data_IF_137380592128
#
_entry.id   IF_137380592128
#
_cell.length_a   1.000
_cell.length_b   1.000
_cell.length_c   1.000
_cell.angle_alpha   90.00
_cell.angle_beta   90.00
_cell.angle_gamma   90.00
#
_symmetry.space_group_name_H-M   'P 1'
#
loop_
_entity.id
_entity.type
_entity.pdbx_description
1 polymer ?
#
# COMPACT_ATOMS: atom_id res chain seq x y z
N UNK A 1 0.81 -14.73 -45.09
CA UNK A 1 1.83 -14.01 -44.34
C UNK A 1 0.76 -13.59 -43.59
N UNK A 2 0.22 -13.97 -42.44
CA UNK A 2 -1.27 -13.35 -42.26
C UNK A 2 -0.99 -12.28 -41.46
N UNK A 3 -1.91 -10.90 -41.01
CA UNK A 3 -1.61 -9.87 -40.49
C UNK A 3 -1.47 -9.77 -39.40
N UNK A 4 -1.99 -10.16 -38.58
CA UNK A 4 -2.12 -11.64 -37.14
C UNK A 4 -0.76 -11.86 -36.83
N UNK A 5 0.32 -12.81 -37.25
CA UNK A 5 1.32 -12.99 -36.94
C UNK A 5 1.88 -11.77 -37.14
N UNK A 6 2.72 -10.69 -37.64
CA UNK A 6 3.22 -9.74 -38.01
C UNK A 6 2.91 -9.21 -37.00
N UNK A 7 1.61 -8.37 -35.97
CA UNK A 7 1.62 -8.07 -34.85
C UNK A 7 1.84 -8.51 -33.92
N UNK A 8 1.54 -9.81 -33.67
CA UNK A 8 2.42 -11.22 -32.28
C UNK A 8 3.58 -11.20 -32.11
N UNK A 9 4.52 -10.66 -33.42
CA UNK A 9 6.08 -10.41 -32.96
C UNK A 9 6.14 -9.38 -33.43
N UNK A 10 5.70 -8.39 -33.45
CA UNK A 10 5.83 -6.82 -32.98
C UNK A 10 5.89 -6.28 -31.68
N UNK A 11 5.05 -7.33 -30.93
CA UNK A 11 4.36 -7.13 -29.60
C UNK A 11 5.21 -8.33 -28.58
N UNK A 12 5.74 -8.94 -29.17
CA UNK A 12 7.03 -9.84 -28.46
C UNK A 12 8.34 -9.35 -28.65
N UNK A 13 8.88 -7.97 -29.80
CA UNK A 13 9.79 -7.67 -29.69
C UNK A 13 9.52 -6.77 -28.55
N UNK A 14 9.21 -5.40 -28.85
CA UNK A 14 8.68 -4.62 -28.21
C UNK A 14 9.00 -5.35 -26.36
N UNK A 15 8.38 -6.17 -25.91
CA UNK A 15 8.53 -6.82 -24.29
C UNK A 15 9.79 -7.05 -24.47
N UNK A 16 10.44 -7.93 -25.28
CA UNK A 16 11.80 -8.33 -25.61
C UNK A 16 13.33 -7.05 -25.59
N UNK A 17 12.71 -6.14 -26.04
CA UNK A 17 13.64 -4.65 -25.82
C UNK A 17 13.24 -3.81 -24.56
N UNK A 18 11.93 -3.72 -24.10
CA UNK A 18 11.95 -3.53 -22.69
C UNK A 18 12.39 -4.13 -21.13
N UNK A 19 12.33 -5.82 -21.70
CA UNK A 19 13.65 -6.29 -20.61
C UNK A 19 14.95 -6.18 -20.83
N UNK A 20 15.11 -5.80 -22.33
CA UNK A 20 16.99 -5.57 -22.43
C UNK A 20 17.30 -4.79 -21.85
N UNK A 21 16.57 -3.04 -22.14
CA UNK A 21 16.48 -1.99 -21.24
C UNK A 21 16.49 -1.96 -19.76
N UNK A 22 15.84 -2.82 -19.21
CA UNK A 22 15.84 -2.92 -17.80
C UNK A 22 16.72 -3.95 -17.08
N UNK A 23 17.52 -5.00 -18.08
CA UNK A 23 19.14 -5.68 -17.42
C UNK A 23 19.92 -4.48 -17.89
N UNK A 24 20.47 -3.60 -18.47
CA UNK A 24 21.03 -2.59 -18.78
C UNK A 24 20.59 -1.32 -17.85
N UNK A 25 19.42 -1.25 -17.10
CA UNK A 25 19.56 -0.26 -16.26
C UNK A 25 19.89 -0.74 -14.71
N UNK A 26 19.83 -2.74 -14.96
CA UNK A 26 20.24 -3.30 -13.62
C UNK A 26 21.77 -3.51 -13.43
N UNK A 27 22.48 -3.55 -15.04
CA UNK A 27 24.08 -3.48 -14.93
C UNK A 27 24.49 -2.21 -14.56
N UNK A 28 23.17 -1.38 -15.06
CA UNK A 28 24.24 0.48 -14.52
C UNK A 28 24.55 0.53 -12.73
N UNK A 29 23.26 -0.03 -12.28
CA UNK A 29 23.15 0.24 -11.01
C UNK A 29 23.85 -1.13 -10.19
N UNK A 30 24.35 -1.97 -10.51
CA UNK A 30 25.49 -3.02 -10.33
C UNK A 30 26.84 -2.03 -10.53
N UNK A 31 27.01 -1.67 -11.44
CA UNK A 31 28.41 -0.80 -12.07
C UNK A 31 28.34 0.21 -10.77
N UNK A 32 27.35 1.48 -10.71
CA UNK A 32 27.63 1.66 -9.18
C UNK A 32 28.06 1.49 -8.20
N UNK A 33 27.43 0.44 -7.71
CA UNK A 33 27.25 -0.19 -6.23
C UNK A 33 28.96 -1.01 -6.38
N UNK A 34 29.17 -1.18 -7.32
CA UNK A 34 30.85 -1.45 -7.46
C UNK A 34 31.68 -0.75 -6.93
N UNK A 35 31.64 0.71 -7.79
CA UNK A 35 32.52 1.63 -8.20
C UNK A 35 32.38 2.47 -6.82
N UNK A 36 30.80 2.66 -5.82
CA UNK A 36 31.44 2.56 -4.26
C UNK A 36 31.69 1.62 -3.54
N UNK A 37 32.04 0.16 -3.83
CA UNK A 37 32.86 -0.47 -2.91
C UNK A 37 33.99 -0.25 -3.12
N UNK A 38 34.67 -0.30 -4.59
CA UNK A 38 36.04 0.39 -4.90
C UNK A 38 36.37 1.22 -4.18
N UNK A 39 35.72 2.53 -3.91
CA UNK A 39 36.00 4.07 -3.34
C UNK A 39 35.94 3.86 -1.41
N UNK A 40 35.17 2.94 -1.13
CA UNK A 40 35.28 2.38 0.35
C UNK A 40 36.54 1.85 0.66
N UNK A 41 37.13 0.76 -0.49
CA UNK A 41 38.24 0.44 -0.24
C UNK A 41 39.31 1.06 -0.51
N UNK A 42 39.40 2.32 -1.52
CA UNK A 42 40.24 2.82 -1.76
C UNK A 42 40.53 4.09 -0.53
N UNK A 43 39.26 4.52 -0.23
CA UNK A 43 39.62 5.07 0.88
C UNK A 43 40.30 4.09 2.40
N UNK A 44 41.25 3.09 2.56
CA UNK A 44 41.92 2.63 3.16
C UNK A 44 41.00 2.32 4.98
N UNK A 45 39.64 2.16 4.79
CA UNK A 45 39.06 2.22 5.83
C UNK A 45 39.44 0.84 6.62
N UNK A 46 40.70 1.05 7.53
CA UNK A 46 41.35 0.46 8.49
C UNK A 46 40.00 -0.55 9.57
N UNK A 47 40.09 -1.86 9.37
CA UNK A 47 39.50 -2.50 10.26
C UNK A 47 38.76 -1.80 11.58
N UNK A 48 37.79 -1.33 12.24
CA UNK A 48 38.12 -0.82 13.69
C UNK A 48 38.22 -1.95 14.39
N UNK A 49 39.71 -2.07 15.02
CA UNK A 49 40.24 -3.49 15.61
C UNK A 49 38.62 -4.13 16.67
N UNK A 50 39.07 -5.45 16.56
CA UNK A 50 37.74 -6.29 17.07
C UNK A 50 37.29 -5.48 18.37
N UNK A 51 36.30 -5.12 18.20
CA UNK A 51 34.85 -4.97 19.50
C UNK A 51 34.29 -6.59 19.60
N UNK A 52 34.26 -6.54 21.07
CA UNK A 52 33.98 -7.53 21.87
C UNK A 52 32.83 -8.25 21.22
N UNK A 53 32.45 -9.67 21.11
CA UNK A 53 31.36 -10.29 20.43
C UNK A 53 30.18 -9.41 20.40
N UNK A 54 29.67 -9.62 19.21
CA UNK A 54 28.34 -8.46 18.52
C UNK A 54 27.18 -9.11 19.73
N UNK A 55 26.61 -8.76 20.61
CA UNK A 55 25.18 -9.17 21.48
C UNK A 55 24.45 -9.78 19.90
N UNK A 56 24.34 -10.57 20.16
CA UNK A 56 23.52 -11.90 19.12
C UNK A 56 21.97 -10.68 19.05
N UNK A 57 22.01 -10.10 17.71
CA UNK A 57 20.94 -8.86 17.20
C UNK A 57 19.57 -9.40 17.87
N UNK A 58 19.58 -8.67 19.13
CA UNK A 58 18.06 -8.79 19.89
C UNK A 58 17.04 -7.72 18.69
N UNK A 59 16.55 -8.94 17.84
CA UNK A 59 15.73 -8.36 16.92
C UNK A 59 14.92 -7.11 17.61
N UNK A 60 15.25 -6.15 17.85
CA UNK A 60 14.75 -4.89 17.88
C UNK A 60 13.29 -5.06 17.49
N UNK A 61 12.31 -5.76 18.65
CA UNK A 61 10.99 -5.88 18.50
C UNK A 61 10.36 -4.69 18.21
N UNK A 62 10.32 -3.97 17.06
CA UNK A 62 10.15 -2.25 16.29
C UNK A 62 9.92 -2.48 18.18
N UNK A 63 9.56 -0.83 18.71
CA UNK A 63 9.02 -0.71 20.06
C UNK A 63 7.78 -1.28 19.41
N UNK A 64 6.47 -2.37 20.47
CA UNK A 64 5.15 -2.35 19.85
C UNK A 64 4.37 -1.06 19.66
N UNK A 65 4.24 -0.37 18.46
CA UNK A 65 3.88 0.84 18.76
C UNK A 65 2.66 0.89 19.86
N UNK A 66 3.04 1.71 21.08
CA UNK A 66 2.25 1.87 21.72
C UNK A 66 0.93 1.74 21.63
N UNK A 67 0.24 0.94 21.84
CA UNK A 67 -1.63 1.09 20.76
C UNK A 67 -1.85 2.42 21.10
N UNK A 68 -1.89 3.77 20.57
CA UNK A 68 -2.41 4.88 21.24
C UNK A 68 -3.91 4.66 21.40
N UNK A 69 -3.72 4.44 22.59
CA UNK A 69 -5.15 4.36 23.57
C UNK A 69 -5.56 5.94 22.75
N UNK A 70 -6.88 6.12 21.78
CA UNK A 70 -7.03 7.16 21.71
C UNK A 70 -6.65 7.94 20.32
N UNK A 71 -6.60 7.43 19.25
CA UNK A 71 -7.09 7.96 18.49
C UNK A 71 -7.83 7.35 17.42
N UNK A 72 -8.72 6.75 17.92
CA UNK A 72 -10.33 6.26 17.83
C UNK A 72 -11.26 7.12 18.17
N UNK A 73 -12.52 7.16 17.58
CA UNK A 73 -13.73 7.88 18.54
C UNK A 73 -14.06 7.21 19.65
N UNK A 74 -14.32 7.74 20.86
CA UNK A 74 -14.92 6.90 22.04
C UNK A 74 -16.80 6.36 21.37
N UNK A 75 -16.47 5.19 21.03
CA UNK A 75 -17.23 4.18 20.39
C UNK A 75 -17.87 3.36 21.67
N UNK A 76 -19.03 3.35 22.09
CA UNK A 76 -19.65 2.44 23.38
C UNK A 76 -19.16 0.69 23.13
N UNK A 77 -18.93 0.35 23.79
CA UNK A 77 -19.03 -0.95 23.70
C UNK A 77 -20.31 -1.55 23.36
N UNK A 78 -20.39 -2.24 22.08
CA UNK A 78 -21.62 -2.78 21.52
C UNK A 78 -22.28 -2.02 20.33
N UNK A 79 -21.84 -0.29 20.16
CA UNK A 79 -22.60 0.24 19.43
C UNK A 79 -22.71 -0.37 17.53
N UNK A 80 -21.68 -1.68 17.39
CA UNK A 80 -21.63 -2.16 16.15
C UNK A 80 -22.10 -3.37 16.70
N UNK A 81 -22.43 -4.24 17.25
CA UNK A 81 -23.19 -5.41 18.11
C UNK A 81 -23.92 -6.08 17.29
N UNK A 82 -24.02 -7.29 16.73
CA UNK A 82 -24.46 -7.69 15.72
C UNK A 82 -24.19 -7.32 14.16
N UNK A 83 -23.67 -6.30 13.78
CA UNK A 83 -22.96 -5.71 12.60
C UNK A 83 -21.91 -6.41 11.89
N UNK A 84 -21.99 -7.06 10.83
CA UNK A 84 -20.71 -7.40 9.69
C UNK A 84 -19.85 -6.67 9.66
N UNK A 85 -18.45 -7.00 8.97
CA UNK A 85 -17.70 -5.48 9.22
C UNK A 85 -17.91 -4.52 7.81
N UNK A 86 -18.40 -4.93 6.87
CA UNK A 86 -18.21 -3.83 5.98
C UNK A 86 -19.56 -3.44 6.22
N UNK A 87 -20.83 -3.50 7.10
CA UNK A 87 -21.93 -2.83 7.87
C UNK A 87 -21.43 -1.56 8.67
N UNK A 88 -20.48 -2.25 9.50
CA UNK A 88 -20.14 -1.32 10.78
C UNK A 88 -18.96 -0.10 10.24
N UNK A 89 -18.34 -0.90 9.29
CA UNK A 89 -17.42 0.24 8.37
C UNK A 89 -18.01 1.09 8.03
N UNK A 90 -19.30 1.23 7.19
CA UNK A 90 -20.34 1.85 6.50
C UNK A 90 -20.33 3.08 7.86
N UNK A 91 -21.59 2.29 8.77
CA UNK A 91 -21.79 3.18 9.52
C UNK A 91 -20.71 3.92 10.46
N UNK A 92 -19.18 3.56 10.83
CA UNK A 92 -18.71 4.39 10.96
C UNK A 92 -17.92 5.53 10.35
N UNK A 93 -17.78 5.14 9.06
CA UNK A 93 -17.66 6.45 8.28
C UNK A 93 -19.10 7.29 7.77
N UNK A 94 -20.28 7.14 8.47
CA UNK A 94 -20.96 7.97 7.99
C UNK A 94 -21.26 9.18 9.33
N UNK A 95 -21.01 8.43 10.31
CA UNK A 95 -20.87 8.87 11.63
C UNK A 95 -19.60 10.31 12.33
N UNK A 96 -18.46 9.37 11.69
CA UNK A 96 -17.30 9.82 12.13
C UNK A 96 -16.17 10.49 10.71
N UNK A 97 -16.86 10.01 9.38
CA UNK A 97 -16.10 10.58 8.09
C UNK A 97 -15.13 9.58 8.05
N UNK A 98 -14.12 9.89 7.22
CA UNK A 98 -12.93 9.41 6.48
C UNK A 98 -11.53 9.36 7.05
N UNK A 99 -11.87 10.75 8.28
CA UNK A 99 -10.46 11.33 8.80
C UNK A 99 -9.41 10.50 9.96
N UNK A 100 -10.04 8.98 9.64
CA UNK A 100 -9.35 8.62 10.88
C UNK A 100 -8.93 7.39 9.94
N UNK A 101 -7.35 6.65 10.56
CA UNK A 101 -6.64 6.14 9.11
C UNK A 101 -7.29 4.63 9.74
N UNK A 102 -7.42 3.44 8.59
CA UNK A 102 -7.66 2.49 8.62
C UNK A 102 -7.37 1.40 9.92
N UNK A 103 -6.23 1.42 10.46
CA UNK A 103 -6.06 1.02 11.65
C UNK A 103 -6.90 1.17 12.77
N UNK A 104 -7.28 2.87 13.02
CA UNK A 104 -8.00 3.11 13.96
C UNK A 104 -9.25 2.62 14.37
N UNK A 105 -9.77 3.15 12.54
CA UNK A 105 -11.02 2.33 12.71
C UNK A 105 -11.35 0.89 12.98
N UNK A 106 -10.53 0.57 12.78
CA UNK A 106 -10.34 -1.29 12.94
C UNK A 106 -10.07 -1.57 14.59
N UNK A 107 -9.79 -0.99 15.01
CA UNK A 107 -9.54 -0.10 16.55
C UNK A 107 -10.68 0.35 17.36
N UNK A 108 -11.47 1.20 16.88
CA UNK A 108 -12.80 1.42 16.76
C UNK A 108 -14.13 0.65 16.80
N UNK A 109 -14.05 -0.80 15.51
CA UNK A 109 -14.90 -1.95 14.97
C UNK A 109 -14.98 -2.55 16.51
N UNK A 110 -13.55 -2.94 16.78
CA UNK A 110 -13.35 -4.36 17.46
C UNK A 110 -13.98 -3.48 19.20
N UNK A 111 -13.78 -2.35 19.62
CA UNK A 111 -14.48 -1.56 20.45
C UNK A 111 -15.94 -1.91 20.68
N UNK A 112 -16.39 -1.00 19.27
CA UNK A 112 -17.63 -1.11 19.62
C UNK A 112 -18.31 -2.49 19.65
N UNK A 113 -17.40 -3.79 19.23
CA UNK A 113 -17.96 -5.19 19.22
C UNK A 113 -18.10 -5.61 17.76
N UNK A 114 -17.65 -5.43 16.99
CA UNK A 114 -17.66 -5.90 15.77
C UNK A 114 -17.29 -7.42 15.68
N UNK A 115 -17.98 -8.65 15.56
CA UNK A 115 -17.69 -9.57 14.77
C UNK A 115 -16.40 -10.50 13.93
N UNK A 116 -15.37 -10.14 14.17
CA UNK A 116 -14.77 -10.73 13.15
C UNK A 116 -13.43 -12.04 13.29
N UNK A 117 -13.40 -13.35 12.67
CA UNK A 117 -12.12 -13.92 12.85
C UNK A 117 -11.03 -13.56 13.25
N UNK A 118 -10.37 -12.71 12.76
CA UNK A 118 -9.07 -11.82 13.80
C UNK A 118 -9.30 -10.37 12.95
N UNK A 119 -8.61 -9.89 14.19
CA UNK A 119 -8.34 -8.75 13.54
C UNK A 119 -7.31 -8.10 12.36
N UNK A 120 -6.54 -9.17 12.30
CA UNK A 120 -5.35 -9.33 10.82
C UNK A 120 -6.62 -9.71 9.39
N UNK A 121 -7.80 -9.89 10.06
CA UNK A 121 -8.53 -10.31 8.76
C UNK A 121 -9.49 -9.04 8.44
N UNK A 122 -9.67 -8.15 9.55
CA UNK A 122 -10.62 -7.04 9.59
C UNK A 122 -9.80 -6.56 8.88
N UNK A 123 -8.81 -5.79 9.44
CA UNK A 123 -7.92 -5.03 8.65
C UNK A 123 -7.15 -4.99 7.15
N UNK A 124 -7.22 -6.02 6.75
CA UNK A 124 -7.01 -6.22 5.18
C UNK A 124 -8.76 -6.48 4.65
N UNK A 125 -9.51 -6.63 5.02
CA UNK A 125 -10.99 -6.10 4.74
C UNK A 125 -11.31 -5.16 4.45
N UNK A 126 -10.95 -4.10 5.57
CA UNK A 126 -10.88 -2.32 5.74
C UNK A 126 -10.35 -1.82 4.73
N UNK A 127 -9.02 -2.24 3.98
CA UNK A 127 -8.37 -1.63 3.12
C UNK A 127 -8.95 -2.24 1.72
N UNK A 128 -9.67 -3.20 1.60
CA UNK A 128 -10.02 -3.70 -0.01
C UNK A 128 -11.51 -3.13 0.11
N UNK A 129 -12.51 -2.97 1.15
CA UNK A 129 -13.49 -1.72 0.88
C UNK A 129 -13.09 -0.47 0.66
N UNK A 130 -12.20 0.41 1.42
CA UNK A 130 -11.59 1.41 1.15
C UNK A 130 -11.25 1.52 0.17
N UNK A 131 -10.26 1.18 -0.75
CA UNK A 131 -9.74 0.96 -2.30
C UNK A 131 -11.14 0.80 -3.08
N UNK A 132 -12.37 0.07 -2.79
CA UNK A 132 -13.12 -0.02 -3.82
C UNK A 132 -13.78 1.22 -3.87
N UNK A 133 -14.09 1.68 -2.25
CA UNK A 133 -15.09 3.32 -2.64
C UNK A 133 -14.36 4.11 -3.32
N UNK A 134 -13.12 4.05 -3.07
CA UNK A 134 -12.33 4.73 -3.59
C UNK A 134 -12.06 5.32 -5.31
N UNK A 135 -12.55 3.38 -5.20
CA UNK A 135 -12.11 3.65 -7.27
C UNK A 135 -14.24 4.01 -7.81
N UNK A 136 -14.53 3.94 -6.75
CA UNK A 136 -15.96 3.72 -7.05
C UNK A 136 -16.43 5.22 -7.41
N UNK A 137 -15.69 5.99 -6.61
CA UNK A 137 -15.69 7.48 -6.22
C UNK A 137 -15.36 8.33 -7.42
N UNK A 138 -13.83 7.86 -8.05
CA UNK A 138 -13.41 7.89 -9.04
C UNK A 138 -13.92 7.79 -9.98
N UNK A 139 -15.01 6.73 -10.37
CA UNK A 139 -15.09 6.55 -11.25
C UNK A 139 -16.72 7.52 -11.43
N UNK A 140 -17.20 7.63 -10.41
CA UNK A 140 -18.59 8.60 -10.53
C UNK A 140 -17.93 10.00 -11.09
N UNK A 141 -16.72 10.16 -10.68
CA UNK A 141 -16.48 11.94 -10.56
C UNK A 141 -15.65 11.86 -12.38
N UNK A 142 -15.22 10.68 -12.88
CA UNK A 142 -14.91 10.63 -14.02
C UNK A 142 -16.13 10.82 -15.32
N UNK A 143 -16.96 9.86 -14.89
CA UNK A 143 -18.75 10.32 -15.33
C UNK A 143 -19.26 11.50 -15.17
N UNK A 144 -19.64 12.38 -14.16
CA UNK A 144 -20.23 13.46 -14.01
C UNK A 144 -19.07 14.00 -14.78
N UNK A 145 -17.87 13.99 -15.19
CA UNK A 145 -16.84 14.86 -15.95
C UNK A 145 -17.27 14.85 -17.16
N UNK A 146 -17.12 13.60 -18.11
CA UNK A 146 -18.05 13.55 -18.81
C UNK A 146 -19.13 13.97 -19.65
N UNK A 147 -20.40 13.97 -18.21
CA UNK A 147 -21.86 14.40 -18.38
C UNK A 147 -21.34 15.93 -18.68
N UNK A 148 -20.83 16.77 -18.26
CA UNK A 148 -20.50 18.05 -18.16
C UNK A 148 -19.45 18.96 -19.24
N UNK A 149 -18.33 17.75 -20.08
CA UNK A 149 -18.08 18.07 -21.32
C UNK A 149 -18.84 18.02 -22.72
N UNK A 150 -20.23 17.46 -22.08
CA UNK A 150 -20.90 16.81 -23.46
C UNK A 150 -21.95 18.24 -23.69
N UNK A 151 -22.22 19.11 -22.43
CA UNK A 151 -23.12 19.76 -22.67
C UNK A 151 -22.77 21.34 -23.11
N UNK A 152 -20.89 21.31 -22.84
CA UNK A 152 -19.91 22.19 -23.75
C UNK A 152 -20.18 22.28 -25.32
N UNK A 153 -20.28 21.23 -25.65
CA UNK A 153 -20.03 21.07 -27.24
C UNK A 153 -21.01 21.17 -28.33
N UNK A 154 -22.59 21.69 -27.65
CA UNK A 154 -23.63 21.96 -28.41
C UNK A 154 -24.52 23.02 -28.47
N UNK A 155 -23.88 24.03 -28.81
CA UNK A 155 -23.88 25.40 -28.97
C UNK A 155 -23.79 25.74 -30.26
#
# INVERSE_FOLDING_TARGET
>A
MDGTTRSSYQTALKQAEAELASHEKRGEALKQTVMALRNLLALGVEAPAAAPPAPKPVRKRRPRRKIIRGNHPPIPAGHFGGMGPTAAYRKFVAEFGMDHPVPSIRDALLAGGVRTKSSTSLLTGLHSVRRRDEMKAKAAESAKAEEAGAEESGE
#
